data_IF_370963324301
#
_entry.id   IF_370963324301
#
_cell.length_a   1.000
_cell.length_b   1.000
_cell.length_c   1.000
_cell.angle_alpha   90.00
_cell.angle_beta   90.00
_cell.angle_gamma   90.00
#
_symmetry.space_group_name_H-M   'P 1'
#
loop_
_entity.id
_entity.type
_entity.pdbx_description
1 polymer ?
#
# COMPACT_ATOMS: atom_id res chain seq x y z
N UNK A 1 -1.60 -13.77 -31.09
CA UNK A 1 -0.80 -14.39 -30.31
C UNK A 1 -0.43 -13.37 -28.63
N UNK A 2 -1.57 -14.12 -27.85
CA UNK A 2 -1.50 -13.54 -26.74
C UNK A 2 -0.40 -14.02 -25.72
N UNK A 3 0.20 -12.77 -25.41
CA UNK A 3 1.54 -13.14 -24.45
C UNK A 3 0.46 -13.21 -22.57
N UNK A 4 -0.11 -14.28 -22.50
CA UNK A 4 -0.52 -14.04 -20.67
C UNK A 4 1.29 -13.60 -20.10
N UNK A 5 0.39 -12.85 -19.51
CA UNK A 5 1.58 -12.57 -18.14
C UNK A 5 1.29 -13.10 -17.30
N UNK A 6 1.76 -14.14 -16.92
CA UNK A 6 2.24 -14.96 -15.88
C UNK A 6 2.89 -14.20 -15.11
N UNK A 7 1.94 -14.08 -13.78
CA UNK A 7 2.67 -13.52 -12.61
C UNK A 7 3.53 -14.54 -12.00
N UNK A 8 4.62 -14.27 -11.98
CA UNK A 8 5.87 -15.24 -11.78
C UNK A 8 6.43 -15.01 -10.56
N UNK A 9 5.93 -14.73 -9.32
CA UNK A 9 6.29 -14.94 -8.04
C UNK A 9 7.58 -15.98 -7.60
N UNK A 10 8.85 -15.66 -8.93
CA UNK A 10 9.84 -16.79 -8.37
C UNK A 10 11.39 -15.35 -9.08
N UNK A 11 11.25 -14.41 -8.38
CA UNK A 11 12.28 -13.70 -8.30
C UNK A 11 12.33 -12.82 -6.68
N UNK A 12 13.34 -13.79 -6.35
CA UNK A 12 14.12 -13.73 -5.05
C UNK A 12 14.26 -12.21 -4.46
N UNK A 13 14.03 -11.19 -3.98
CA UNK A 13 13.89 -10.30 -3.72
C UNK A 13 13.16 -8.54 -3.82
N UNK A 14 12.04 -8.91 -5.03
CA UNK A 14 11.23 -7.66 -5.38
C UNK A 14 10.22 -7.40 -4.22
N UNK A 15 10.09 -6.49 -2.78
CA UNK A 15 9.25 -6.26 -2.50
C UNK A 15 8.04 -5.60 -3.27
N UNK A 16 6.69 -6.20 -2.59
CA UNK A 16 5.43 -5.71 -3.41
C UNK A 16 5.75 -4.10 -3.06
N UNK A 17 6.30 -3.35 -2.43
CA UNK A 17 6.76 -1.99 -2.19
C UNK A 17 7.31 -1.51 -3.84
N UNK A 18 8.44 -2.29 -4.55
CA UNK A 18 9.22 -1.91 -5.07
C UNK A 18 8.23 -2.02 -6.83
N UNK A 19 7.26 -3.09 -6.75
CA UNK A 19 6.43 -3.21 -7.71
C UNK A 19 5.32 -2.21 -7.96
N UNK A 20 4.99 -1.73 -6.62
CA UNK A 20 4.19 -0.33 -6.30
C UNK A 20 4.63 0.97 -6.98
N UNK A 21 5.74 0.94 -6.71
CA UNK A 21 6.27 2.58 -6.41
C UNK A 21 5.60 3.42 -7.71
N UNK A 22 6.47 2.89 -8.93
CA UNK A 22 6.33 3.63 -10.38
C UNK A 22 4.65 3.86 -10.77
N UNK A 23 3.87 3.03 -9.62
CA UNK A 23 2.40 3.44 -10.12
C UNK A 23 1.56 4.20 -8.85
N UNK A 24 1.87 4.79 -7.98
CA UNK A 24 1.92 5.12 -6.61
C UNK A 24 1.88 6.55 -6.86
N UNK A 25 0.72 7.39 -6.44
CA UNK A 25 1.29 8.89 -6.70
C UNK A 25 1.89 9.40 -5.56
N UNK A 26 2.13 10.23 -5.52
CA UNK A 26 3.42 10.90 -4.19
C UNK A 26 2.55 11.09 -2.90
N UNK A 27 1.05 11.27 -2.69
CA UNK A 27 0.52 11.58 -1.99
C UNK A 27 -0.86 10.63 -2.24
N UNK A 28 -1.03 9.67 -0.90
CA UNK A 28 -2.58 8.82 -1.35
C UNK A 28 -3.72 9.29 -0.12
N UNK A 29 -4.26 10.07 -0.87
CA UNK A 29 -5.80 10.47 0.20
C UNK A 29 -6.55 9.07 0.76
N UNK A 30 -6.70 8.93 2.35
CA UNK A 30 -7.29 8.34 2.54
C UNK A 30 -8.77 7.77 2.34
N UNK A 31 -9.67 9.19 2.01
CA UNK A 31 -10.62 9.07 1.61
C UNK A 31 -10.86 8.55 -0.16
N UNK A 32 -9.89 8.87 -0.96
CA UNK A 32 -9.69 7.99 -2.38
C UNK A 32 -9.29 6.71 -2.23
N UNK A 33 -8.75 5.97 -1.32
CA UNK A 33 -8.27 4.47 -0.70
C UNK A 33 -8.79 3.57 -1.92
N UNK A 34 -10.42 3.63 -1.74
CA UNK A 34 -10.64 2.42 -2.89
C UNK A 34 -10.42 2.28 -3.91
N UNK A 35 -10.51 3.93 -5.04
CA UNK A 35 -10.14 4.36 -5.67
C UNK A 35 -8.78 3.53 -6.37
N UNK A 36 -8.04 3.76 -5.31
CA UNK A 36 -6.23 3.29 -5.58
C UNK A 36 -6.11 1.79 -5.28
N UNK A 37 -7.17 1.11 -4.72
CA UNK A 37 -7.17 -0.18 -4.89
C UNK A 37 -7.90 -0.48 -5.65
N UNK A 38 -8.79 -0.25 -6.15
CA UNK A 38 -9.41 -0.58 -7.83
C UNK A 38 -8.27 -0.75 -8.94
N UNK A 39 -7.68 0.94 -8.89
CA UNK A 39 -6.40 1.00 -9.76
C UNK A 39 -5.05 0.44 -9.76
N UNK A 40 -4.54 -0.31 -8.43
CA UNK A 40 -3.29 -0.34 -8.08
C UNK A 40 -3.19 -1.96 -7.48
N UNK A 41 -4.67 -2.42 -7.86
CA UNK A 41 -4.74 -3.89 -6.69
C UNK A 41 -4.10 -3.50 -5.50
N UNK A 42 -4.21 -3.01 -4.88
CA UNK A 42 -3.53 -2.59 -3.42
C UNK A 42 -4.05 -3.61 -2.36
N UNK A 43 -3.50 -4.31 -1.31
CA UNK A 43 -4.05 -5.35 -0.57
C UNK A 43 -4.84 -5.37 0.50
N UNK A 44 -4.63 -3.68 0.92
CA UNK A 44 -5.68 -3.53 2.16
C UNK A 44 -6.39 -2.38 1.83
N UNK A 45 -7.69 -2.64 2.84
CA UNK A 45 -8.89 -1.80 2.35
C UNK A 45 -8.41 -0.75 3.56
N UNK A 46 -9.93 0.43 2.57
CA UNK A 46 -10.18 1.23 3.48
C UNK A 46 -10.35 1.55 5.10
N UNK A 47 -11.09 0.58 5.34
CA UNK A 47 -11.40 0.03 6.75
C UNK A 47 -9.69 -0.38 7.45
N UNK A 48 -9.68 -1.50 6.75
CA UNK A 48 -8.09 -2.16 7.24
C UNK A 48 -7.19 -0.49 7.44
N UNK A 49 -7.17 0.19 6.66
CA UNK A 49 -5.97 1.27 6.75
C UNK A 49 -6.35 2.49 8.18
N UNK A 50 -7.97 2.33 8.37
CA UNK A 50 -8.40 2.91 9.12
C UNK A 50 -8.08 2.54 11.03
N UNK A 51 -8.67 1.17 10.39
CA UNK A 51 -7.93 0.56 11.86
C UNK A 51 -6.27 0.80 12.25
N UNK A 52 -5.77 0.30 11.45
CA UNK A 52 -3.95 0.74 11.75
C UNK A 52 -4.08 2.22 12.08
N UNK A 53 -4.36 2.61 11.72
CA UNK A 53 -4.29 4.40 11.63
C UNK A 53 -4.75 4.95 13.56
N UNK A 54 -5.78 3.91 13.61
CA UNK A 54 -6.30 3.74 15.66
C UNK A 54 -5.52 3.32 15.76
N UNK A 55 -5.09 2.36 15.66
CA UNK A 55 -4.05 1.69 16.28
C UNK A 55 -2.54 1.74 16.36
N UNK A 56 -1.99 3.22 15.60
CA UNK A 56 -0.92 3.23 15.34
C UNK A 56 -0.31 3.13 15.03
N UNK A 57 -0.60 1.46 14.20
CA UNK A 57 0.40 0.74 13.50
C UNK A 57 0.43 0.79 12.09
N UNK A 58 -0.32 2.00 11.53
CA UNK A 58 -0.20 2.39 9.78
C UNK A 58 0.57 2.98 9.60
N UNK A 59 0.79 3.16 8.08
CA UNK A 59 1.98 4.31 7.79
C UNK A 59 2.05 5.39 8.43
N UNK A 60 2.87 6.15 8.42
CA UNK A 60 2.81 7.76 8.56
C UNK A 60 1.47 8.47 8.21
N UNK A 61 0.86 8.81 8.79
CA UNK A 61 -0.91 9.75 8.45
C UNK A 61 0.17 11.29 9.11
N UNK A 62 -0.94 12.18 7.84
CA UNK A 62 -0.56 13.41 8.00
C UNK A 62 -2.03 13.87 7.22
N UNK A 63 -2.58 15.61 8.16
CA UNK A 63 -3.73 16.03 8.02
C UNK A 63 -3.38 17.13 7.12
N UNK A 64 -4.66 17.60 6.12
CA UNK A 64 -4.10 18.83 5.06
C UNK A 64 -5.66 18.73 4.34
N UNK A 65 -6.13 20.19 4.93
CA UNK A 65 -7.06 20.56 4.83
C UNK A 65 -8.37 19.35 5.44
N UNK A 66 -8.28 19.17 6.67
CA UNK A 66 -9.40 18.42 7.23
C UNK A 66 -9.16 16.82 6.88
N UNK A 67 -8.39 16.71 5.64
CA UNK A 67 -8.56 15.10 4.76
C UNK A 67 -6.82 14.72 5.58
N UNK A 68 -7.21 13.16 5.64
CA UNK A 68 -5.92 12.38 5.97
C UNK A 68 -5.40 12.31 4.96
N UNK A 69 -4.15 12.18 4.55
CA UNK A 69 -3.46 11.69 3.49
C UNK A 69 -1.77 10.85 4.28
N UNK A 70 -1.43 9.81 3.18
CA UNK A 70 -0.07 8.98 3.34
C UNK A 70 0.58 9.63 2.32
N UNK A 71 2.04 9.62 3.12
CA UNK A 71 3.30 9.71 1.90
C UNK A 71 3.61 8.55 0.63
N UNK A 72 4.03 8.74 -0.17
CA UNK A 72 4.37 7.39 -0.92
C UNK A 72 5.36 6.97 -0.36
N UNK A 73 6.34 7.50 0.11
CA UNK A 73 7.38 6.97 0.66
C UNK A 73 7.41 5.98 2.08
N UNK A 74 6.81 6.87 3.14
CA UNK A 74 6.38 6.56 4.52
C UNK A 74 5.77 5.27 4.30
N UNK A 75 4.34 5.23 3.23
CA UNK A 75 3.45 4.37 3.10
C UNK A 75 4.74 2.90 2.64
N UNK A 76 5.56 3.14 1.64
CA UNK A 76 6.58 2.27 0.78
C UNK A 76 6.99 1.30 2.33
N UNK A 77 7.65 2.37 2.56
CA UNK A 77 8.46 2.01 4.21
C UNK A 77 8.00 1.44 5.29
N UNK A 78 6.67 1.68 5.35
CA UNK A 78 5.40 0.24 5.86
C UNK A 78 5.12 -0.61 5.75
N UNK A 79 4.93 -0.70 4.57
CA UNK A 79 4.60 -1.92 3.03
C UNK A 79 5.92 -3.17 3.51
N UNK A 80 7.23 -2.21 3.33
CA UNK A 80 8.05 -2.97 3.28
C UNK A 80 8.85 -3.85 4.97
N UNK A 81 8.39 -2.60 5.80
CA UNK A 81 8.27 -3.21 7.26
C UNK A 81 7.08 -3.93 7.64
N UNK A 82 6.50 -3.84 7.77
CA UNK A 82 5.03 -4.60 7.81
C UNK A 82 4.97 -5.73 6.84
N UNK A 83 4.81 -5.58 5.61
CA UNK A 83 4.31 -6.74 4.40
C UNK A 83 4.73 -7.72 4.65
N UNK A 84 5.07 -8.19 5.56
CA UNK A 84 5.29 -10.04 5.35
C UNK A 84 6.08 -10.25 7.33
N UNK A 85 5.33 -9.31 8.19
CA UNK A 85 5.45 -10.40 9.63
C UNK A 85 4.37 -10.80 10.22
N UNK A 86 3.06 -10.85 9.47
CA UNK A 86 1.76 -11.48 9.86
C UNK A 86 2.13 -12.86 9.48
N UNK A 87 3.52 -13.65 9.11
CA UNK A 87 3.30 -15.33 9.44
C UNK A 87 2.35 -15.80 11.36
N UNK A 88 1.59 -16.51 10.92
CA UNK A 88 0.76 -16.84 12.09
C UNK A 88 1.67 -16.91 13.15
N UNK A 89 1.25 -16.20 14.02
CA UNK A 89 1.61 -17.44 15.48
C UNK A 89 0.43 -17.94 16.23
#
# INVERSE_FOLDING_TARGET
MSITQEFNANVAGVSLADSLEPHLPPVLWRHKWNEYRAQLELPFTRGHMQNLDSQKRGPKSALLGGKIFYRKNDLLEWIAKEGWNNGCN
#
